data_IF_046003598757
#
_entry.id   IF_046003598757
#
_cell.length_a   1.000
_cell.length_b   1.000
_cell.length_c   1.000
_cell.angle_alpha   90.00
_cell.angle_beta   90.00
_cell.angle_gamma   90.00
#
_symmetry.space_group_name_H-M   'P 1'
#
loop_
_entity.id
_entity.type
_entity.pdbx_description
1 polymer ?
#
# COMPACT_ATOMS: atom_id res chain seq x y z
N UNK A 1 4.80 -28.64 -38.27
CA UNK A 1 5.30 -30.23 -38.90
C UNK A 1 5.45 -30.40 -37.55
N UNK A 2 5.37 -31.67 -36.85
CA UNK A 2 5.15 -33.05 -36.18
C UNK A 2 4.42 -32.64 -35.38
N UNK A 3 3.50 -33.87 -35.32
CA UNK A 3 2.13 -34.35 -34.44
C UNK A 3 3.03 -35.38 -33.37
N UNK A 4 1.91 -35.78 -32.28
CA UNK A 4 1.43 -37.33 -31.55
C UNK A 4 1.74 -36.77 -30.33
N UNK A 5 0.78 -36.89 -29.13
CA UNK A 5 -0.57 -38.08 -29.47
C UNK A 5 -1.74 -37.94 -27.71
N UNK A 6 -2.56 -37.86 -28.19
CA UNK A 6 -3.70 -38.17 -26.95
C UNK A 6 -3.83 -40.18 -27.46
N UNK A 7 -3.61 -40.45 -26.13
CA UNK A 7 -5.05 -41.61 -25.96
C UNK A 7 -6.20 -41.36 -25.15
N UNK A 8 -7.17 -41.56 -26.17
CA UNK A 8 -8.79 -42.02 -25.68
C UNK A 8 -9.22 -42.82 -24.28
N UNK A 9 -9.58 -42.32 -23.50
CA UNK A 9 -10.49 -43.21 -23.04
C UNK A 9 -12.06 -42.42 -22.75
N UNK A 10 -12.42 -42.78 -23.45
CA UNK A 10 -14.06 -43.04 -23.76
C UNK A 10 -14.88 -42.95 -22.11
N UNK A 11 -15.90 -41.80 -21.81
CA UNK A 11 -16.84 -41.50 -20.91
C UNK A 11 -18.04 -41.27 -21.61
N UNK A 12 -18.97 -41.65 -21.09
CA UNK A 12 -20.30 -41.56 -22.04
C UNK A 12 -20.68 -40.08 -21.75
N UNK A 13 -21.69 -39.81 -23.09
CA UNK A 13 -21.74 -38.72 -23.12
C UNK A 13 -23.34 -38.26 -22.91
N UNK A 14 -23.69 -38.76 -21.42
CA UNK A 14 -25.05 -38.14 -21.17
C UNK A 14 -24.91 -37.77 -19.40
N UNK A 15 -23.35 -36.74 -19.17
CA UNK A 15 -23.56 -37.10 -17.83
C UNK A 15 -22.24 -35.85 -17.79
N UNK A 16 -21.77 -34.91 -18.70
CA UNK A 16 -20.81 -34.24 -18.81
C UNK A 16 -21.46 -32.52 -18.72
N UNK A 17 -22.63 -32.63 -19.51
CA UNK A 17 -22.92 -31.28 -20.09
C UNK A 17 -23.65 -30.40 -18.35
N UNK A 18 -23.62 -31.37 -17.15
CA UNK A 18 -24.04 -30.45 -15.73
C UNK A 18 -23.06 -30.27 -14.66
N UNK A 19 -21.91 -31.09 -15.33
CA UNK A 19 -20.17 -30.80 -14.50
C UNK A 19 -19.80 -29.28 -14.53
N UNK A 20 -19.65 -29.36 -15.91
CA UNK A 20 -18.74 -28.69 -16.35
C UNK A 20 -18.98 -26.54 -16.06
N UNK A 21 -20.88 -27.17 -16.90
CA UNK A 21 -21.36 -25.76 -16.81
C UNK A 21 -21.56 -25.00 -14.86
N UNK A 22 -21.56 -26.01 -14.19
CA UNK A 22 -21.48 -25.58 -12.56
C UNK A 22 -19.91 -25.22 -12.19
N UNK A 23 -18.78 -25.99 -12.45
CA UNK A 23 -17.33 -25.54 -12.29
C UNK A 23 -17.10 -23.93 -12.65
N UNK A 24 -17.34 -23.75 -13.75
CA UNK A 24 -17.17 -22.35 -14.33
C UNK A 24 -18.02 -21.28 -13.71
N UNK A 25 -19.21 -21.98 -13.36
CA UNK A 25 -20.11 -21.10 -12.85
C UNK A 25 -19.75 -20.58 -11.41
N UNK A 26 -19.23 -21.95 -10.93
CA UNK A 26 -18.69 -22.10 -9.06
C UNK A 26 -17.59 -20.48 -9.18
N UNK A 27 -16.66 -21.02 -10.16
CA UNK A 27 -15.38 -19.99 -10.11
C UNK A 27 -16.36 -18.00 -10.08
N UNK A 28 -16.48 -18.32 -11.15
CA UNK A 28 -17.48 -16.83 -11.47
C UNK A 28 -18.47 -16.36 -10.60
N UNK A 29 -19.31 -16.82 -9.62
CA UNK A 29 -20.04 -16.92 -8.22
C UNK A 29 -19.16 -16.64 -7.35
N UNK A 30 -17.85 -17.35 -6.75
CA UNK A 30 -17.38 -17.44 -6.00
C UNK A 30 -16.33 -15.93 -5.82
N UNK A 31 -16.38 -15.45 -7.10
CA UNK A 31 -15.79 -13.88 -7.03
C UNK A 31 -16.46 -12.45 -6.42
N UNK A 32 -18.38 -12.94 -6.93
CA UNK A 32 -19.26 -12.07 -6.46
C UNK A 32 -18.62 -11.94 -4.68
N UNK A 33 -18.83 -13.02 -3.83
CA UNK A 33 -18.63 -12.28 -2.36
C UNK A 33 -17.37 -11.22 -1.85
N UNK A 34 -16.15 -12.29 -2.82
CA UNK A 34 -14.84 -11.68 -2.93
C UNK A 34 -14.87 -10.52 -3.19
N UNK A 35 -15.13 -9.79 -4.13
CA UNK A 35 -15.13 -8.37 -4.57
C UNK A 35 -16.24 -7.11 -3.75
N UNK A 36 -17.14 -7.63 -3.16
CA UNK A 36 -18.08 -7.29 -2.74
C UNK A 36 -17.95 -7.48 -1.17
N UNK A 37 -16.55 -8.02 -0.63
CA UNK A 37 -15.83 -8.02 0.71
C UNK A 37 -14.83 -6.92 0.56
N UNK A 38 -14.35 -6.40 -0.46
CA UNK A 38 -13.10 -5.63 -0.89
C UNK A 38 -13.67 -4.43 -1.02
N UNK A 39 -14.87 -4.29 -1.53
CA UNK A 39 -15.20 -2.91 -1.56
C UNK A 39 -15.63 -2.61 -0.15
N UNK A 40 -16.63 -3.15 0.53
CA UNK A 40 -16.72 -3.26 2.04
C UNK A 40 -15.73 -3.18 2.98
N UNK A 41 -14.43 -3.39 2.68
CA UNK A 41 -13.85 -3.29 3.91
C UNK A 41 -12.96 -2.10 3.27
N UNK A 42 -12.90 -1.16 2.25
CA UNK A 42 -12.00 -0.15 1.54
C UNK A 42 -13.02 1.09 2.25
N UNK A 43 -14.73 1.37 2.55
CA UNK A 43 -15.06 1.98 2.56
C UNK A 43 -15.37 1.68 4.21
N UNK A 44 -15.17 0.76 5.05
CA UNK A 44 -15.00 0.93 6.31
C UNK A 44 -13.90 1.55 6.83
N UNK A 45 -12.53 0.89 6.18
CA UNK A 45 -11.39 1.89 6.14
C UNK A 45 -11.48 2.71 5.77
N UNK A 46 -12.00 3.84 4.85
CA UNK A 46 -12.13 5.39 4.53
C UNK A 46 -12.99 5.80 6.01
N UNK A 47 -14.13 5.27 6.81
CA UNK A 47 -14.90 6.01 7.49
C UNK A 47 -14.25 5.88 8.90
N UNK A 48 -13.40 4.54 9.16
CA UNK A 48 -12.83 4.62 10.36
C UNK A 48 -11.26 5.53 10.77
N UNK A 49 -10.89 5.30 9.09
CA UNK A 49 -9.45 6.13 8.78
C UNK A 49 -9.80 7.83 9.12
N UNK A 50 -10.87 8.63 8.80
CA UNK A 50 -11.23 9.91 8.94
C UNK A 50 -11.54 9.67 10.08
N UNK A 51 -12.57 9.32 11.01
CA UNK A 51 -12.37 9.27 12.47
C UNK A 51 -10.89 9.45 12.89
N UNK A 52 -10.30 8.33 13.08
CA UNK A 52 -8.96 7.84 13.65
C UNK A 52 -8.01 9.38 13.33
N UNK A 53 -7.94 10.55 11.80
CA UNK A 53 -7.37 11.15 11.55
C UNK A 53 -7.75 11.98 12.32
N UNK A 54 -9.09 12.24 12.05
CA UNK A 54 -9.29 13.71 12.64
C UNK A 54 -9.31 13.72 14.46
N UNK A 55 -9.65 12.58 15.43
CA UNK A 55 -9.23 12.03 16.49
C UNK A 55 -7.78 12.84 16.91
N UNK A 56 -6.64 12.02 15.74
CA UNK A 56 -5.45 12.06 16.39
C UNK A 56 -4.97 13.80 15.32
N UNK A 57 -5.32 14.56 14.74
CA UNK A 57 -4.93 15.73 14.38
C UNK A 57 -5.58 16.69 15.75
N UNK A 58 -6.51 16.36 16.16
CA UNK A 58 -7.13 17.28 17.92
C UNK A 58 -6.50 17.09 18.52
N UNK A 59 -5.98 15.33 19.02
CA UNK A 59 -4.98 15.17 20.27
C UNK A 59 -3.80 16.00 19.65
N UNK A 60 -3.26 15.87 18.64
CA UNK A 60 -2.05 16.17 18.35
C UNK A 60 -2.08 18.13 18.80
N UNK A 61 -3.15 18.75 18.21
CA UNK A 61 -3.07 19.82 18.39
C UNK A 61 -3.18 20.50 19.72
N UNK A 62 -3.51 19.83 20.53
CA UNK A 62 -4.24 19.87 22.16
C UNK A 62 -2.98 19.93 22.66
N UNK A 63 -2.02 18.59 22.35
CA UNK A 63 -0.40 18.02 23.04
C UNK A 63 0.45 19.62 22.79
N UNK A 64 0.48 19.55 21.12
CA UNK A 64 1.46 20.37 20.48
C UNK A 64 1.40 21.82 21.89
N UNK A 65 0.20 22.55 21.62
CA UNK A 65 -0.04 23.55 22.36
C UNK A 65 0.83 23.77 24.52
N UNK A 66 0.59 22.55 24.96
CA UNK A 66 0.66 22.35 26.35
C UNK A 66 2.39 21.84 26.62
N UNK A 67 3.20 21.03 26.00
CA UNK A 67 4.42 20.55 26.32
C UNK A 67 5.33 20.11 25.27
N UNK A 68 6.09 20.72 24.98
CA UNK A 68 6.80 20.85 23.40
C UNK A 68 7.66 20.08 23.49
N UNK A 69 8.95 20.78 24.35
CA UNK A 69 10.55 20.72 24.26
C UNK A 69 11.20 19.37 24.50
N UNK A 70 10.73 18.50 25.39
CA UNK A 70 11.06 17.02 25.72
C UNK A 70 10.41 16.08 24.41
N UNK A 71 9.46 15.83 24.59
CA UNK A 71 8.29 15.41 23.90
C UNK A 71 8.79 15.05 22.19
N UNK A 72 9.38 16.52 21.46
CA UNK A 72 9.26 16.65 20.52
C UNK A 72 9.94 15.76 19.78
N UNK A 73 11.16 14.79 19.93
CA UNK A 73 11.86 13.79 19.40
C UNK A 73 10.97 12.62 18.83
N UNK A 74 10.02 12.12 19.83
CA UNK A 74 9.36 11.23 19.50
C UNK A 74 7.99 11.33 19.04
N UNK A 75 7.65 12.74 18.91
CA UNK A 75 6.77 13.09 18.22
C UNK A 75 6.67 13.36 16.61
N UNK A 76 8.22 13.99 16.37
CA UNK A 76 8.54 14.17 15.09
C UNK A 76 8.44 12.61 14.49
N UNK A 77 8.73 11.26 14.57
CA UNK A 77 8.73 10.09 13.84
C UNK A 77 7.02 10.00 13.98
N UNK A 78 6.12 10.20 14.98
CA UNK A 78 4.70 9.59 15.11
C UNK A 78 3.74 10.93 14.36
N UNK A 79 4.14 12.21 14.00
CA UNK A 79 3.54 12.63 13.02
C UNK A 79 4.03 12.25 11.86
N UNK A 80 4.92 12.02 11.13
CA UNK A 80 5.22 11.67 9.76
C UNK A 80 4.67 10.25 9.26
N UNK A 81 4.42 9.63 10.25
CA UNK A 81 3.82 8.29 10.21
C UNK A 81 2.18 8.46 10.09
N UNK A 82 1.89 9.44 10.96
CA UNK A 82 0.44 9.42 10.87
C UNK A 82 -0.26 10.16 9.36
N UNK A 83 1.16 11.27 8.34
CA UNK A 83 1.14 11.33 7.54
C UNK A 83 1.14 10.82 6.62
N UNK A 84 1.92 9.33 6.67
CA UNK A 84 2.12 8.21 5.57
C UNK A 84 0.53 7.37 5.69
N UNK A 85 -0.19 7.17 6.82
CA UNK A 85 -1.42 6.47 7.10
C UNK A 85 -2.06 7.79 6.50
N UNK A 86 -2.41 8.79 6.53
CA UNK A 86 -3.31 9.90 5.95
C UNK A 86 -3.24 9.54 4.37
N UNK A 87 -1.96 9.68 3.95
CA UNK A 87 -1.66 9.34 2.44
C UNK A 87 -2.71 8.32 1.73
N UNK A 88 -2.11 6.90 2.31
CA UNK A 88 -2.68 5.82 1.67
C UNK A 88 -4.42 5.68 2.47
N UNK A 89 -5.03 6.29 3.87
CA UNK A 89 -6.19 6.50 3.99
C UNK A 89 -7.22 7.31 2.53
N UNK A 90 -6.54 8.71 2.56
CA UNK A 90 -6.86 9.67 1.84
C UNK A 90 -6.51 9.54 0.80
N UNK A 91 -5.76 8.71 -0.16
CA UNK A 91 -5.07 8.69 -1.63
C UNK A 91 -5.38 7.31 -2.07
N UNK A 92 -4.59 6.45 -1.01
CA UNK A 92 -5.15 4.67 -1.78
C UNK A 92 -6.63 4.30 -1.44
N UNK A 93 -7.16 4.03 -0.31
CA UNK A 93 -7.97 3.61 -0.29
C UNK A 93 -9.18 4.16 -1.07
N UNK A 94 -9.34 5.75 -1.53
CA UNK A 94 -10.57 5.48 -2.17
C UNK A 94 -9.77 5.69 -4.12
N UNK A 95 -8.98 5.55 -4.04
CA UNK A 95 -8.60 5.42 -5.64
C UNK A 95 -8.67 3.53 -5.88
N UNK A 96 -8.84 3.06 -4.57
CA UNK A 96 -8.91 1.46 -4.74
C UNK A 96 -10.49 1.41 -4.83
N UNK A 97 -11.51 1.74 -3.97
CA UNK A 97 -12.57 1.88 -3.84
C UNK A 97 -12.74 2.48 -5.56
N UNK A 98 -12.91 3.50 -5.86
CA UNK A 98 -13.10 3.88 -7.80
C UNK A 98 -12.60 2.80 -8.86
N UNK A 99 -11.19 2.67 -8.35
CA UNK A 99 -10.78 1.56 -9.35
C UNK A 99 -11.61 0.39 -9.43
N UNK A 100 -12.44 -0.26 -8.21
CA UNK A 100 -13.20 -1.69 -8.44
C UNK A 100 -14.42 -1.43 -8.72
N UNK A 101 -14.61 -0.15 -8.52
CA UNK A 101 -16.71 0.13 -9.02
C UNK A 101 -16.71 0.35 -10.28
N UNK A 102 -15.16 1.12 -11.28
CA UNK A 102 -15.15 1.60 -12.11
C UNK A 102 -14.91 0.72 -13.65
N UNK A 103 -14.06 0.16 -12.94
CA UNK A 103 -13.05 -0.65 -13.58
C UNK A 103 -12.22 0.14 -14.29
N UNK A 104 -12.19 1.38 -14.45
CA UNK A 104 -11.01 2.10 -15.50
C UNK A 104 -10.28 3.49 -15.11
N UNK A 105 -9.12 3.27 -15.67
CA UNK A 105 -8.37 4.64 -14.74
C UNK A 105 -8.79 5.94 -16.12
N UNK A 106 -9.00 7.07 -15.10
CA UNK A 106 -9.27 8.01 -16.27
C UNK A 106 -8.38 9.13 -15.42
N UNK A 107 -7.42 8.97 -14.59
CA UNK A 107 -6.53 9.82 -14.53
C UNK A 107 -5.28 10.40 -15.23
N UNK A 108 -5.53 9.51 -16.49
CA UNK A 108 -4.30 9.94 -17.64
C UNK A 108 -3.09 9.06 -17.28
N UNK A 109 -2.08 9.14 -17.95
CA UNK A 109 -0.70 8.33 -17.09
C UNK A 109 -0.06 9.81 -16.30
N UNK A 110 -0.17 10.80 -16.33
CA UNK A 110 0.80 11.68 -14.74
C UNK A 110 0.27 11.38 -13.38
N UNK A 111 -1.24 10.95 -13.37
CA UNK A 111 -1.71 10.30 -12.63
C UNK A 111 -1.50 9.38 -11.77
N UNK A 112 -1.39 8.51 -13.07
CA UNK A 112 -1.08 6.26 -12.34
C UNK A 112 0.48 6.70 -12.08
N UNK A 113 1.54 7.65 -12.61
CA UNK A 113 3.02 7.68 -11.30
C UNK A 113 2.73 8.04 -10.72
N UNK A 114 1.88 9.07 -10.54
CA UNK A 114 2.38 10.26 -9.16
C UNK A 114 1.29 9.28 -7.81
N UNK A 115 0.20 8.65 -8.31
CA UNK A 115 -0.59 7.89 -7.39
C UNK A 115 0.11 6.90 -7.30
N UNK A 116 1.08 5.23 -7.92
CA UNK A 116 1.79 4.58 -7.74
C UNK A 116 3.34 4.90 -6.55
N UNK A 117 3.70 6.21 -7.16
CA UNK A 117 4.76 7.19 -6.24
C UNK A 117 4.56 7.36 -5.11
N UNK A 118 3.28 7.90 -4.74
CA UNK A 118 2.68 8.35 -3.61
C UNK A 118 2.07 7.24 -2.60
N UNK A 119 1.71 6.16 -3.00
CA UNK A 119 1.67 4.77 -2.35
C UNK A 119 2.63 4.02 -1.89
N UNK A 120 3.36 4.25 -2.96
CA UNK A 120 4.60 3.49 -2.38
C UNK A 120 6.04 4.07 -1.38
N UNK A 121 5.71 5.75 -1.58
CA UNK A 121 6.69 6.47 -0.66
C UNK A 121 5.80 6.49 0.88
N UNK A 122 4.57 6.50 0.65
CA UNK A 122 3.65 6.06 1.76
C UNK A 122 4.07 5.06 2.51
N UNK A 123 3.98 3.83 1.69
CA UNK A 123 5.13 2.41 2.47
C UNK A 123 5.98 2.46 3.10
N UNK A 124 6.55 2.85 2.41
CA UNK A 124 8.14 2.81 2.65
C UNK A 124 8.43 3.95 3.73
N UNK A 125 7.60 4.91 3.87
CA UNK A 125 8.30 6.09 5.14
C UNK A 125 7.08 5.37 6.48
N UNK A 126 6.25 4.78 6.27
CA UNK A 126 5.98 4.42 7.37
C UNK A 126 6.33 3.02 8.01
N UNK A 127 7.30 2.04 7.05
CA UNK A 127 8.35 1.24 7.78
C UNK A 127 9.37 1.76 8.02
N UNK A 128 9.76 3.08 7.39
CA UNK A 128 11.20 3.33 7.81
C UNK A 128 10.88 4.11 9.61
N UNK A 129 9.97 4.91 9.49
CA UNK A 129 9.28 5.26 11.09
C UNK A 129 9.17 4.08 12.11
N UNK A 130 8.52 3.29 11.91
CA UNK A 130 8.47 2.05 12.67
C UNK A 130 9.83 1.35 12.80
N UNK A 131 10.74 1.61 11.99
CA UNK A 131 11.93 1.16 12.51
C UNK A 131 12.43 1.88 13.70
N UNK A 132 12.71 3.32 13.25
CA UNK A 132 13.31 4.33 14.07
C UNK A 132 12.54 4.33 15.42
N UNK A 133 11.61 4.18 15.53
CA UNK A 133 10.62 4.13 16.61
C UNK A 133 10.56 2.94 17.90
N UNK A 134 11.21 1.47 17.02
CA UNK A 134 11.67 0.58 17.74
C UNK A 134 13.15 0.85 18.36
N UNK A 135 13.71 1.30 17.02
CA UNK A 135 15.73 1.82 17.79
C UNK A 135 15.59 2.87 19.01
N UNK A 136 14.87 3.90 18.82
CA UNK A 136 14.85 5.09 19.61
C UNK A 136 14.15 3.85 21.30
N UNK A 137 13.95 2.71 20.88
CA UNK A 137 13.09 2.40 22.40
C UNK A 137 14.18 1.39 22.71
N UNK A 138 15.04 0.64 21.82
CA UNK A 138 16.28 -0.12 22.29
C UNK A 138 17.12 1.29 23.26
N UNK A 139 17.84 2.35 22.46
CA UNK A 139 18.04 3.15 22.78
C UNK A 139 17.85 3.54 24.35
N UNK A 140 16.39 3.68 24.45
CA UNK A 140 15.85 4.35 25.86
C UNK A 140 16.10 3.63 26.98
N UNK A 141 15.55 2.17 26.43
CA UNK A 141 16.00 0.56 27.50
C UNK A 141 17.30 0.68 27.85
N UNK A 142 18.32 0.84 26.96
CA UNK A 142 19.76 0.30 27.19
C UNK A 142 19.93 1.79 27.84
N UNK A 143 19.94 2.82 27.63
CA UNK A 143 19.98 3.69 28.33
C UNK A 143 19.91 3.70 29.91
N UNK A 144 18.81 3.68 30.36
CA UNK A 144 17.50 2.85 31.32
C UNK A 144 18.58 1.76 32.26
N UNK A 145 18.82 0.85 31.32
CA UNK A 145 19.59 0.02 32.18
C UNK A 145 21.33 0.47 32.71
N UNK A 146 21.75 1.72 32.01
CA UNK A 146 23.17 1.64 32.48
C UNK A 146 23.61 3.17 33.11
N UNK A 147 22.25 3.68 34.09
CA UNK A 147 22.01 4.55 34.90
C UNK A 147 22.82 4.78 35.98
N UNK A 148 24.28 4.29 35.53
CA UNK A 148 25.32 5.23 36.49
C UNK A 148 26.40 5.67 35.78
N UNK A 149 26.49 6.20 34.58
CA UNK A 149 27.47 7.09 33.82
C UNK A 149 26.78 8.26 33.14
N UNK A 150 26.85 9.64 34.42
CA UNK A 150 26.07 10.80 33.67
C UNK A 150 27.50 11.23 32.65
N UNK A 151 27.28 11.45 31.13
CA UNK A 151 27.38 11.90 30.44
C UNK A 151 27.06 11.29 28.97
N UNK A 152 26.07 11.68 28.78
CA UNK A 152 25.44 11.33 27.34
C UNK A 152 25.64 12.05 26.13
N UNK A 153 26.42 11.69 25.03
CA UNK A 153 25.89 12.60 23.44
C UNK A 153 24.52 12.41 23.39
N UNK A 154 24.37 13.28 23.07
CA UNK A 154 22.89 13.23 22.25
C UNK A 154 23.18 12.67 20.76
N UNK A 155 22.06 11.51 20.54
CA UNK A 155 22.01 11.39 18.93
C UNK A 155 21.20 12.51 17.88
N UNK A 156 21.36 12.93 17.16
CA UNK A 156 21.15 13.79 16.30
C UNK A 156 19.76 13.05 15.66
N UNK A 157 19.03 13.34 16.74
CA UNK A 157 17.55 12.21 15.77
C UNK A 157 16.41 13.12 14.75
N UNK A 158 17.21 14.47 14.71
CA UNK A 158 16.48 15.22 13.02
C UNK A 158 17.64 14.43 11.85
N UNK A 159 19.14 14.07 12.05
CA UNK A 159 19.58 13.41 11.08
C UNK A 159 18.98 12.15 10.35
N UNK A 160 18.90 11.17 11.17
CA UNK A 160 18.51 10.05 11.22
C UNK A 160 16.18 10.39 10.66
N UNK A 161 16.33 10.87 11.05
CA UNK A 161 14.76 11.32 10.36
C UNK A 161 15.04 11.82 8.50
N UNK A 162 16.09 12.81 9.03
CA UNK A 162 15.93 12.83 7.15
C UNK A 162 17.05 12.21 6.34
N UNK A 163 17.86 11.30 7.01
CA UNK A 163 17.89 10.23 6.29
C UNK A 163 17.02 9.39 6.14
N UNK A 164 16.02 8.47 6.77
CA UNK A 164 14.65 8.08 6.60
C UNK A 164 13.78 8.37 5.59
N UNK A 165 13.98 9.52 5.48
CA UNK A 165 12.73 10.36 4.25
C UNK A 165 13.61 10.36 3.09
N UNK A 166 15.33 10.90 3.12
CA UNK A 166 15.79 10.57 1.65
C UNK A 166 15.65 9.13 1.05
N UNK A 167 16.00 8.14 2.29
CA UNK A 167 15.74 6.70 1.95
C UNK A 167 14.54 6.74 0.99
N UNK A 168 13.33 6.97 1.60
CA UNK A 168 11.87 6.50 1.56
C UNK A 168 11.50 7.28 0.13
N UNK A 169 12.03 8.09 -0.38
CA UNK A 169 12.13 9.19 -1.61
C UNK A 169 13.01 8.16 -2.07
N UNK A 170 13.84 8.14 -2.46
CA UNK A 170 15.25 7.41 -3.21
C UNK A 170 14.36 5.67 -3.78
N UNK A 171 14.05 5.48 -3.22
CA UNK A 171 13.82 3.79 -3.18
C UNK A 171 11.99 3.60 -3.80
N UNK A 172 11.10 5.01 -3.49
CA UNK A 172 9.98 5.12 -4.44
C UNK A 172 10.36 5.68 -5.82
N UNK A 173 11.50 6.35 -6.33
CA UNK A 173 11.60 7.15 -7.55
C UNK A 173 11.36 6.75 -8.57
N UNK A 174 12.00 4.99 -8.44
CA UNK A 174 11.84 4.59 -9.87
C UNK A 174 10.35 3.54 -10.32
N UNK A 175 9.50 3.97 -9.83
CA UNK A 175 7.98 3.63 -9.58
C UNK A 175 7.12 4.87 -10.57
N UNK A 176 8.10 6.25 -10.91
CA UNK A 176 7.52 7.02 -11.84
C UNK A 176 8.11 6.60 -13.23
N UNK A 177 9.27 5.53 -13.38
CA UNK A 177 9.80 5.52 -14.89
C UNK A 177 8.94 3.91 -14.89
N UNK A 178 8.86 2.90 -13.90
CA UNK A 178 8.33 2.10 -14.41
C UNK A 178 6.69 1.47 -14.96
N UNK A 179 5.80 2.62 -14.39
CA UNK A 179 4.67 2.61 -14.23
C UNK A 179 3.89 3.43 -15.22
N UNK A 180 2.71 3.31 -16.21
CA UNK A 180 2.95 3.81 -17.32
C UNK A 180 0.93 3.31 -17.60
N UNK A 181 -0.17 4.24 -18.45
CA UNK A 181 -1.22 4.29 -18.53
C UNK A 181 -1.51 2.74 -19.92
N UNK A 182 -1.87 2.27 -20.09
CA UNK A 182 -1.58 0.33 -21.31
C UNK A 182 -3.34 0.41 -21.42
N UNK A 183 -3.36 0.30 -22.93
CA UNK A 183 -5.24 0.71 -22.65
C UNK A 183 -5.14 -0.79 -23.65
N UNK A 184 -6.36 -1.37 -22.74
CA UNK A 184 -6.37 -3.09 -23.43
C UNK A 184 -8.55 -2.83 -23.30
N UNK A 185 -8.39 -3.44 -24.36
CA UNK A 185 -10.06 -3.45 -25.11
C UNK A 185 -10.52 -2.15 -25.13
N UNK A 186 -9.73 -0.71 -25.74
CA UNK A 186 -10.20 0.25 -25.42
C UNK A 186 -10.58 1.00 -24.14
N UNK A 187 -9.67 0.20 -23.22
CA UNK A 187 -10.01 0.83 -22.04
C UNK A 187 -8.60 1.25 -21.06
N UNK A 188 -8.53 2.27 -20.72
CA UNK A 188 -7.54 2.67 -19.81
C UNK A 188 -7.07 1.99 -18.63
N UNK A 189 -5.63 1.55 -18.27
CA UNK A 189 -5.32 0.89 -16.89
C UNK A 189 -3.95 0.98 -16.82
N UNK A 190 -3.95 1.36 -15.45
CA UNK A 190 -2.72 1.83 -14.96
C UNK A 190 -1.95 0.60 -14.66
N UNK A 191 -0.62 0.30 -15.40
CA UNK A 191 -0.01 -0.86 -14.84
C UNK A 191 1.34 -1.08 -15.26
N UNK A 192 2.73 -1.65 -14.78
CA UNK A 192 3.66 -1.58 -15.00
C UNK A 192 4.41 -2.30 -16.72
N UNK A 193 5.27 -1.52 -16.99
CA UNK A 193 5.56 -2.13 -18.19
C UNK A 193 6.41 -3.47 -18.09
N UNK A 194 6.09 -4.04 -17.33
CA UNK A 194 6.07 -5.29 -17.43
C UNK A 194 5.29 -6.42 -18.20
N UNK A 195 4.18 -5.78 -17.60
CA UNK A 195 2.79 -6.17 -18.02
C UNK A 195 2.64 -6.60 -19.86
N UNK A 196 3.25 -5.51 -20.18
CA UNK A 196 3.09 -4.79 -22.39
C UNK A 196 4.01 -5.82 -22.73
N UNK A 197 5.13 -6.31 -22.33
CA UNK A 197 5.85 -7.12 -23.11
C UNK A 197 5.45 -8.81 -22.63
N UNK A 198 4.72 -9.10 -22.30
CA UNK A 198 3.87 -10.48 -21.65
C UNK A 198 2.59 -10.47 -22.76
N UNK A 199 1.81 -9.27 -23.66
CA UNK A 199 1.23 -9.43 -24.65
C UNK A 199 1.64 -9.29 -25.99
N UNK A 200 2.88 -9.40 -26.11
CA UNK A 200 3.65 -9.33 -27.03
C UNK A 200 4.10 -10.58 -27.79
N UNK A 201 4.49 -11.13 -26.52
CA UNK A 201 5.15 -12.90 -26.58
C UNK A 201 4.18 -13.85 -27.18
N UNK A 202 2.49 -13.60 -27.02
CA UNK A 202 1.87 -14.42 -27.55
C UNK A 202 1.42 -14.30 -29.30
#
# INVERSE_FOLDING_TARGET
MATAAEPLLTVPSTLTDNYSATDEMEGVYSLNPAYQLERALYGIAIILGLIASIYTIRKFRRCCKKNLDVAARLLSYKISLSVADALILFVYAPTQLFWITTFWWYGGDLLCRVYKFTVTFAFHLTGNMQVLIAFDRLITMTRINKLHVKGTTDYNTRLFLSIAWILALLCSFPQLIIFKIVVYNDNPQCSSIWNEYTLMDE
#
